data_IF_493485872267
#
_entry.id   IF_493485872267
#
_cell.length_a   1.000
_cell.length_b   1.000
_cell.length_c   1.000
_cell.angle_alpha   90.00
_cell.angle_beta   90.00
_cell.angle_gamma   90.00
#
_symmetry.space_group_name_H-M   'P 1'
#
loop_
_entity.id
_entity.type
_entity.pdbx_description
1 polymer ?
#
# COMPACT_ATOMS: atom_id res chain seq x y z
N UNK A 1 -13.61 8.49 0.80
CA UNK A 1 -13.78 7.91 2.38
C UNK A 1 -14.96 6.68 1.79
N UNK A 2 -15.87 6.78 1.67
CA UNK A 2 -16.70 5.34 1.20
C UNK A 2 -16.28 4.57 -0.18
N UNK A 3 -15.83 5.06 -0.84
CA UNK A 3 -15.19 4.26 -1.78
C UNK A 3 -14.12 3.53 -1.64
N UNK A 4 -12.99 4.10 -0.69
CA UNK A 4 -11.68 3.51 -0.23
C UNK A 4 -12.40 2.83 0.71
N UNK A 5 -13.06 2.45 1.40
CA UNK A 5 -13.29 1.92 2.60
C UNK A 5 -14.20 0.56 1.81
N UNK A 6 -15.23 0.61 0.93
CA UNK A 6 -15.37 -0.72 -0.24
C UNK A 6 -14.54 -1.04 -0.64
N UNK A 7 -13.54 -0.51 -1.05
CA UNK A 7 -12.54 -0.88 -2.04
C UNK A 7 -11.30 -1.74 -1.19
N UNK A 8 -11.39 -1.30 -0.17
CA UNK A 8 -10.20 -1.90 1.02
C UNK A 8 -10.76 -3.11 1.61
N UNK A 9 -11.80 -2.91 1.96
CA UNK A 9 -12.84 -4.09 2.46
C UNK A 9 -12.94 -5.19 1.27
N UNK A 10 -13.43 -5.00 -0.19
CA UNK A 10 -12.99 -5.85 -0.93
C UNK A 10 -11.77 -6.59 -1.00
N UNK A 11 -10.79 -5.64 -1.34
CA UNK A 11 -9.21 -6.48 -1.71
C UNK A 11 -8.94 -6.80 0.02
N UNK A 12 -9.35 -7.06 1.09
CA UNK A 12 -8.87 -7.96 2.20
C UNK A 12 -9.65 -9.19 1.97
N UNK A 13 -10.78 -9.01 1.82
CA UNK A 13 -11.88 -10.47 1.65
C UNK A 13 -11.31 -11.84 -0.01
N UNK A 14 -10.43 -10.68 -0.70
CA UNK A 14 -10.17 -11.48 -2.13
C UNK A 14 -8.37 -11.90 -1.23
N UNK A 15 -7.63 -11.27 -0.60
CA UNK A 15 -6.82 -11.47 -0.04
C UNK A 15 -7.37 -12.94 0.88
N UNK A 16 -7.94 -12.40 1.48
CA UNK A 16 -8.60 -13.82 2.68
C UNK A 16 -8.56 -15.21 2.07
N UNK A 17 -9.59 -15.14 0.80
CA UNK A 17 -10.24 -16.08 0.14
C UNK A 17 -8.90 -16.70 -0.69
N UNK A 18 -7.46 -15.81 -1.25
CA UNK A 18 -6.65 -16.12 -2.09
C UNK A 18 -6.15 -17.35 -0.88
N UNK A 19 -6.31 -16.99 0.65
CA UNK A 19 -4.98 -17.75 1.53
C UNK A 19 -6.13 -19.34 2.14
N UNK A 20 -6.77 -19.46 1.42
CA UNK A 20 -7.94 -20.84 1.58
C UNK A 20 -7.59 -21.64 0.81
N UNK A 21 -7.25 -21.32 -0.47
CA UNK A 21 -7.30 -22.28 -1.40
C UNK A 21 -6.19 -23.18 -2.14
N UNK A 22 -5.12 -23.18 -0.94
CA UNK A 22 -3.77 -23.74 -1.16
C UNK A 22 -3.51 -25.39 -1.80
N UNK A 23 -4.54 -25.87 -1.60
CA UNK A 23 -4.27 -27.75 -1.63
C UNK A 23 -4.34 -27.53 -3.31
N UNK A 24 -4.89 -26.92 -4.03
CA UNK A 24 -4.50 -27.50 -5.78
C UNK A 24 -3.64 -26.14 -6.21
N UNK A 25 -3.04 -25.36 -5.67
CA UNK A 25 -2.46 -24.38 -6.56
C UNK A 25 -1.32 -24.80 -7.62
N UNK A 26 -0.64 -25.58 -7.93
CA UNK A 26 0.19 -26.01 -8.71
C UNK A 26 -0.91 -26.91 -9.70
N UNK A 27 -1.85 -27.26 -9.61
CA UNK A 27 -2.44 -28.05 -10.51
C UNK A 27 -2.85 -27.18 -11.32
N UNK A 28 -4.00 -25.73 -10.60
CA UNK A 28 -5.29 -24.70 -11.28
C UNK A 28 -3.95 -23.83 -12.33
N UNK A 29 -2.32 -24.15 -12.15
CA UNK A 29 -1.58 -23.09 -12.36
C UNK A 29 -1.00 -23.93 -13.90
N UNK A 30 -1.19 -24.51 -13.88
CA UNK A 30 -0.70 -25.83 -14.81
C UNK A 30 -1.78 -26.07 -15.86
N UNK A 31 -2.79 -26.51 -15.25
CA UNK A 31 -3.93 -26.89 -15.92
C UNK A 31 -4.61 -26.03 -16.24
N UNK A 32 -5.08 -24.98 -15.47
CA UNK A 32 -5.78 -23.83 -15.32
C UNK A 32 -5.04 -22.23 -16.05
N UNK A 33 -3.92 -22.68 -15.32
CA UNK A 33 -3.19 -20.92 -16.38
C UNK A 33 -2.89 -20.60 -17.41
N UNK A 34 -3.10 -21.35 -18.41
CA UNK A 34 -3.17 -21.20 -20.22
C UNK A 34 -4.72 -20.85 -20.20
N UNK A 35 -4.56 -20.11 -21.46
CA UNK A 35 -5.66 -19.17 -22.31
C UNK A 35 -5.27 -19.98 -23.80
N UNK A 36 -6.36 -20.96 -24.17
CA UNK A 36 -6.49 -21.16 -25.52
C UNK A 36 -7.28 -20.71 -26.09
N UNK A 37 -7.45 -19.11 -25.83
CA UNK A 37 -7.83 -17.94 -26.91
C UNK A 37 -6.94 -17.17 -27.36
N UNK A 38 -5.97 -17.20 -27.20
CA UNK A 38 -4.58 -16.84 -27.38
C UNK A 38 -4.19 -17.11 -28.90
N UNK A 39 -4.23 -16.47 -30.16
CA UNK A 39 -3.72 -17.12 -31.48
C UNK A 39 -2.36 -16.40 -31.70
N UNK A 40 -2.11 -14.80 -30.89
CA UNK A 40 -0.69 -14.20 -31.11
C UNK A 40 0.37 -15.75 -30.72
N UNK A 41 1.50 -15.58 -31.67
CA UNK A 41 2.58 -16.53 -31.14
C UNK A 41 3.14 -15.60 -30.30
N UNK A 42 3.29 -14.17 -30.52
CA UNK A 42 4.44 -13.13 -29.56
C UNK A 42 3.40 -13.23 -27.58
N UNK A 43 1.67 -13.54 -28.04
CA UNK A 43 1.59 -13.47 -26.67
C UNK A 43 1.21 -14.91 -25.72
N UNK A 44 1.44 -15.65 -26.59
CA UNK A 44 1.51 -17.31 -26.42
C UNK A 44 2.93 -17.09 -25.40
N UNK A 45 4.03 -16.76 -26.28
CA UNK A 45 5.77 -16.56 -25.71
C UNK A 45 5.72 -15.95 -24.53
N UNK A 46 4.47 -14.30 -23.92
CA UNK A 46 4.59 -13.83 -22.99
C UNK A 46 3.95 -14.75 -21.93
N UNK A 47 2.84 -15.29 -22.47
CA UNK A 47 2.19 -16.04 -21.60
C UNK A 47 2.81 -16.84 -20.57
N UNK A 48 3.63 -17.78 -21.93
CA UNK A 48 4.24 -18.91 -21.33
C UNK A 48 5.61 -18.38 -19.96
N UNK A 49 6.24 -17.79 -20.49
CA UNK A 49 7.53 -17.38 -19.78
C UNK A 49 6.50 -16.44 -18.39
N UNK A 50 5.38 -15.99 -18.31
CA UNK A 50 4.64 -15.27 -16.91
C UNK A 50 4.04 -16.58 -16.68
N UNK A 51 3.63 -18.21 -17.10
CA UNK A 51 3.17 -19.12 -16.05
C UNK A 51 4.94 -19.67 -15.57
N UNK A 52 6.14 -19.89 -16.18
CA UNK A 52 7.25 -20.51 -15.76
C UNK A 52 7.97 -19.60 -14.74
N UNK A 53 7.72 -18.44 -15.01
CA UNK A 53 8.03 -17.52 -13.61
C UNK A 53 7.11 -17.51 -12.04
N UNK A 54 6.12 -17.83 -12.64
CA UNK A 54 5.23 -17.80 -11.45
C UNK A 54 5.47 -19.38 -10.95
N UNK A 55 6.15 -20.20 -11.25
CA UNK A 55 5.87 -21.13 -11.42
C UNK A 55 7.27 -21.55 -10.26
N UNK A 56 8.41 -21.02 -10.92
CA UNK A 56 9.45 -20.48 -10.24
C UNK A 56 9.59 -20.09 -9.28
N UNK A 57 8.57 -18.95 -8.95
CA UNK A 57 8.22 -17.96 -7.93
C UNK A 57 8.06 -18.51 -6.73
N UNK A 58 6.51 -19.36 -6.38
CA UNK A 58 6.37 -20.62 -6.11
C UNK A 58 7.34 -21.63 -5.17
N UNK A 59 8.26 -22.27 -6.05
CA UNK A 59 8.79 -23.52 -5.61
C UNK A 59 10.00 -22.58 -4.62
N UNK A 60 10.67 -21.06 -5.48
CA UNK A 60 11.47 -20.99 -4.25
C UNK A 60 10.85 -20.04 -2.97
N UNK A 61 9.55 -19.59 -3.42
CA UNK A 61 8.88 -19.48 -1.77
C UNK A 61 8.82 -21.06 -0.62
N UNK A 62 8.71 -21.60 -1.35
CA UNK A 62 7.87 -23.50 -0.60
C UNK A 62 9.74 -23.71 -0.86
N UNK A 63 10.94 -23.55 -1.00
CA UNK A 63 12.41 -23.96 -0.84
C UNK A 63 12.61 -23.14 0.65
N UNK A 64 12.22 -21.67 0.29
CA UNK A 64 12.70 -21.10 1.54
C UNK A 64 12.30 -21.41 3.21
N UNK A 65 10.60 -21.64 2.96
CA UNK A 65 9.63 -22.05 3.91
C UNK A 65 10.30 -23.94 4.60
N UNK A 66 11.09 -24.50 3.39
CA UNK A 66 11.46 -25.57 4.01
C UNK A 66 13.11 -25.72 4.96
N UNK A 67 13.84 -24.17 4.08
CA UNK A 67 15.10 -23.77 4.81
C UNK A 67 14.26 -23.07 6.12
N UNK A 68 13.30 -22.42 6.58
CA UNK A 68 12.87 -21.84 7.72
C UNK A 68 12.93 -22.82 8.65
N UNK A 69 12.01 -23.68 8.16
CA UNK A 69 11.80 -25.28 9.54
C UNK A 69 12.73 -25.69 9.76
N UNK A 70 13.96 -26.32 8.94
CA UNK A 70 15.18 -27.08 9.08
C UNK A 70 15.91 -25.79 9.92
N UNK A 71 16.35 -24.45 9.92
CA UNK A 71 17.20 -23.47 11.08
C UNK A 71 17.40 -24.36 12.43
N UNK A 72 18.82 -24.03 12.38
CA UNK A 72 18.96 -24.43 13.59
C UNK A 72 18.76 -23.64 15.20
N UNK A 73 18.55 -23.93 16.57
CA UNK A 73 18.54 -22.82 17.58
C UNK A 73 19.25 -21.71 17.53
N UNK A 74 20.35 -21.88 16.93
CA UNK A 74 21.90 -21.07 17.35
C UNK A 74 21.41 -19.92 16.01
N UNK A 75 21.04 -20.66 15.04
CA UNK A 75 21.02 -19.34 13.68
C UNK A 75 19.97 -18.60 13.77
N UNK A 76 18.23 -19.72 14.36
CA UNK A 76 17.33 -18.72 15.12
C UNK A 76 17.19 -17.09 16.12
N UNK A 77 18.41 -17.86 16.85
CA UNK A 77 18.93 -16.43 17.66
C UNK A 77 20.09 -15.89 17.21
N UNK A 78 20.51 -15.87 15.96
CA UNK A 78 21.27 -14.83 15.53
C UNK A 78 20.70 -14.44 14.49
N UNK A 79 19.46 -14.70 13.45
CA UNK A 79 18.64 -14.33 12.85
C UNK A 79 17.77 -13.19 13.80
N UNK A 80 17.25 -13.40 14.76
CA UNK A 80 16.55 -13.10 15.59
C UNK A 80 17.03 -11.53 16.22
N UNK A 81 18.49 -11.43 16.85
CA UNK A 81 19.34 -10.58 17.18
C UNK A 81 20.03 -9.81 15.63
N UNK A 82 20.09 -10.26 14.78
CA UNK A 82 20.14 -9.02 13.33
C UNK A 82 18.67 -8.20 12.86
N UNK A 83 18.02 -9.00 13.28
CA UNK A 83 16.56 -8.29 13.17
C UNK A 83 16.11 -7.62 13.96
N UNK A 84 16.83 -7.60 15.47
CA UNK A 84 16.32 -6.66 16.65
C UNK A 84 17.58 -5.91 16.21
N UNK A 85 18.62 -5.64 15.57
CA UNK A 85 19.30 -4.83 15.26
C UNK A 85 19.26 -3.95 14.38
N UNK A 86 18.54 -4.41 13.19
CA UNK A 86 18.19 -3.94 12.10
C UNK A 86 16.60 -2.50 12.83
N UNK A 87 16.08 -3.42 13.23
CA UNK A 87 14.52 -2.03 13.67
C UNK A 87 15.09 -1.39 14.66
N UNK A 88 16.32 -1.65 15.19
CA UNK A 88 16.92 -0.52 16.38
C UNK A 88 17.26 1.09 15.08
N UNK A 89 18.14 0.35 14.21
CA UNK A 89 18.50 1.48 13.63
C UNK A 89 17.78 1.83 12.36
N UNK A 90 16.81 1.10 12.29
CA UNK A 90 14.80 1.86 11.43
C UNK A 90 14.64 2.82 12.53
N UNK A 91 14.12 2.48 13.70
CA UNK A 91 13.94 3.54 14.73
C UNK A 91 15.16 4.61 15.12
N UNK A 92 16.30 4.55 14.94
CA UNK A 92 16.92 5.46 15.04
C UNK A 92 17.19 6.41 13.77
N UNK A 93 16.73 5.91 12.50
CA UNK A 93 16.87 6.88 11.09
C UNK A 93 15.82 7.25 11.54
N UNK A 94 14.31 7.24 11.53
CA UNK A 94 13.12 7.89 11.90
C UNK A 94 13.30 9.12 12.91
N UNK A 95 13.80 8.29 14.26
CA UNK A 95 14.06 9.53 15.08
C UNK A 95 15.19 10.71 14.35
N UNK A 96 15.83 10.24 13.83
CA UNK A 96 16.65 11.61 13.03
C UNK A 96 16.59 12.21 12.68
N UNK A 97 15.37 11.57 11.40
CA UNK A 97 14.93 11.99 10.13
C UNK A 97 13.73 13.34 10.74
N UNK A 98 13.12 12.85 12.11
CA UNK A 98 12.21 13.76 12.99
C UNK A 98 13.06 15.30 13.40
N UNK A 99 14.16 14.85 14.19
CA UNK A 99 15.15 15.97 14.60
C UNK A 99 15.55 16.78 13.76
N UNK A 100 15.86 16.68 12.64
CA UNK A 100 16.54 16.74 11.14
C UNK A 100 15.55 17.65 10.50
N UNK A 101 14.07 17.47 10.72
CA UNK A 101 12.79 18.04 10.12
C UNK A 101 12.58 19.45 10.85
N UNK A 102 12.87 19.17 12.37
CA UNK A 102 12.33 20.10 13.35
C UNK A 102 13.09 21.40 13.51
N UNK A 103 14.38 20.95 13.68
CA UNK A 103 15.91 21.69 13.56
C UNK A 103 15.73 22.48 12.48
N UNK A 104 15.45 21.66 11.72
CA UNK A 104 15.79 22.64 10.13
C UNK A 104 14.06 23.60 9.72
N UNK A 105 13.49 23.46 10.03
CA UNK A 105 12.15 24.36 10.28
C UNK A 105 12.37 25.31 11.19
N UNK A 106 12.46 25.18 12.45
CA UNK A 106 12.93 26.14 13.65
C UNK A 106 13.74 27.16 12.96
N UNK A 107 14.75 26.35 12.52
CA UNK A 107 16.14 27.57 11.95
C UNK A 107 15.64 27.93 10.74
N UNK A 108 15.24 27.86 9.83
CA UNK A 108 14.28 28.02 8.32
C UNK A 108 13.81 29.81 9.22
N UNK A 109 12.88 29.18 9.92
CA UNK A 109 12.13 30.61 10.83
C UNK A 109 12.29 31.39 11.43
N UNK A 110 13.71 31.51 11.86
CA UNK A 110 14.33 32.52 13.23
C UNK A 110 15.29 33.13 12.19
N UNK A 111 16.18 32.32 10.72
CA UNK A 111 16.87 33.09 9.61
C UNK A 111 15.76 34.05 8.74
N UNK A 112 14.53 33.04 8.81
CA UNK A 112 13.83 34.76 7.55
C UNK A 112 13.42 35.57 8.57
N UNK A 113 13.36 35.24 9.73
CA UNK A 113 12.87 37.04 10.88
C UNK A 113 14.05 37.95 10.23
N UNK A 114 15.09 37.07 10.79
CA UNK A 114 16.34 38.04 10.65
C UNK A 114 16.70 38.76 9.44
N UNK A 115 16.66 38.18 8.57
CA UNK A 115 17.06 38.24 6.59
C UNK A 115 15.97 39.77 6.17
N UNK A 116 14.95 39.33 6.68
CA UNK A 116 13.58 40.33 5.85
C UNK A 116 13.88 41.09 6.28
N UNK A 117 14.20 41.57 7.78
CA UNK A 117 14.46 42.94 7.98
C UNK A 117 15.69 43.47 7.74
N UNK A 118 16.81 42.97 7.26
CA UNK A 118 17.90 43.58 7.03
C UNK A 118 18.28 43.50 5.46
N UNK A 119 17.57 43.10 4.64
CA UNK A 119 17.66 42.49 3.25
C UNK A 119 17.99 43.61 2.46
N UNK A 120 19.39 44.11 2.03
CA UNK A 120 19.64 45.28 1.32
C UNK A 120 20.27 44.73 -0.57
N UNK A 121 20.65 43.18 0.10
CA UNK A 121 21.68 42.95 -1.43
C UNK A 121 20.56 42.12 -1.97
N UNK A 122 20.71 41.42 -3.64
CA UNK A 122 20.72 40.85 -3.84
C UNK A 122 20.93 39.23 -3.74
N UNK A 123 21.32 39.08 -2.93
CA UNK A 123 22.62 38.08 -3.03
C UNK A 123 21.49 37.39 -1.23
N UNK A 124 20.85 38.22 -0.84
CA UNK A 124 20.12 38.83 0.35
C UNK A 124 19.19 37.47 0.13
N UNK A 125 18.44 38.26 -1.05
CA UNK A 125 16.57 37.52 -1.47
C UNK A 125 17.06 36.14 -1.69
N UNK A 126 18.56 36.12 -2.80
CA UNK A 126 18.42 34.62 -2.67
C UNK A 126 18.65 33.43 -1.52
N UNK A 127 18.90 34.16 -0.33
CA UNK A 127 19.56 33.48 0.78
C UNK A 127 17.95 32.81 1.74
N UNK A 128 17.15 33.98 1.32
CA UNK A 128 15.42 33.83 1.76
C UNK A 128 15.21 32.89 1.39
N UNK A 129 15.19 32.61 -0.06
CA UNK A 129 14.56 32.06 -1.06
C UNK A 129 15.05 30.32 -0.66
N UNK A 130 16.43 30.60 -0.32
CA UNK A 130 16.88 29.55 0.52
C UNK A 130 16.53 28.92 1.52
N UNK A 131 16.34 29.70 2.45
CA UNK A 131 15.45 29.07 3.89
C UNK A 131 14.14 29.03 3.78
N UNK A 132 13.55 29.44 2.50
CA UNK A 132 12.26 29.30 2.32
C UNK A 132 11.49 27.51 1.98
N UNK A 133 12.80 27.15 1.27
CA UNK A 133 12.83 26.04 0.75
C UNK A 133 13.50 24.77 1.28
N UNK A 134 14.31 25.44 2.80
CA UNK A 134 14.87 24.45 3.64
C UNK A 134 14.19 22.98 4.02
N UNK A 135 13.07 23.69 4.53
CA UNK A 135 12.26 22.48 5.36
C UNK A 135 11.85 21.43 4.31
N UNK A 136 11.24 21.81 3.28
CA UNK A 136 10.60 21.22 1.97
C UNK A 136 11.57 20.00 1.55
N UNK A 137 12.62 20.64 1.25
CA UNK A 137 14.38 20.21 0.11
C UNK A 137 14.48 19.14 1.75
N UNK A 138 14.83 19.75 3.02
CA UNK A 138 14.94 18.22 3.43
C UNK A 138 13.74 17.37 3.64
N UNK A 139 12.79 17.43 3.69
CA UNK A 139 12.09 16.28 3.74
C UNK A 139 12.12 15.77 2.49
N UNK A 140 12.27 15.97 1.12
CA UNK A 140 12.41 15.30 0.32
C UNK A 140 13.32 14.61 -0.07
N UNK A 141 14.98 15.13 0.61
CA UNK A 141 15.88 14.48 0.76
C UNK A 141 15.99 13.39 1.32
N UNK A 142 15.62 13.60 2.72
CA UNK A 142 15.40 12.34 3.56
C UNK A 142 14.65 11.42 3.03
N UNK A 143 13.00 11.45 2.04
CA UNK A 143 12.55 10.67 1.20
C UNK A 143 13.01 9.66 0.38
N UNK A 144 14.08 10.46 0.05
CA UNK A 144 15.25 9.70 -1.03
C UNK A 144 16.14 8.24 -0.47
N UNK A 145 16.93 9.16 0.29
CA UNK A 145 17.59 8.72 1.12
C UNK A 145 17.39 7.86 1.48
N UNK A 146 16.54 7.70 2.94
CA UNK A 146 15.91 6.62 3.82
C UNK A 146 15.68 5.46 3.15
N UNK A 147 14.88 5.01 2.63
CA UNK A 147 13.81 4.35 1.70
C UNK A 147 15.77 3.64 1.04
N UNK A 148 16.24 4.17 0.40
CA UNK A 148 17.64 3.19 -0.04
C UNK A 148 18.23 2.92 1.03
N UNK A 149 18.82 3.53 2.20
CA UNK A 149 19.02 2.80 3.31
C UNK A 149 18.27 1.46 3.59
N UNK A 150 16.78 1.91 3.77
CA UNK A 150 16.28 0.86 4.57
C UNK A 150 15.98 -0.67 3.13
N UNK A 151 16.08 -0.56 2.12
CA UNK A 151 16.29 -0.98 1.18
C UNK A 151 17.40 -2.40 1.60
N UNK A 152 19.34 -1.76 1.98
CA UNK A 152 19.75 -2.35 2.12
C UNK A 152 19.70 -3.13 3.52
N UNK A 153 19.03 -2.43 4.59
CA UNK A 153 19.09 -2.86 5.68
C UNK A 153 18.18 -4.38 5.62
N UNK A 154 16.77 -4.35 4.77
CA UNK A 154 15.98 -5.19 4.64
C UNK A 154 16.77 -6.89 4.03
N UNK A 155 17.56 -6.29 3.00
CA UNK A 155 18.59 -7.56 2.67
C UNK A 155 18.62 -8.16 3.42
N UNK A 156 19.66 -7.41 4.92
CA UNK A 156 20.29 -8.27 6.35
C UNK A 156 18.94 -9.04 6.83
N UNK A 157 18.06 -8.63 6.96
CA UNK A 157 17.09 -9.89 7.85
C UNK A 157 16.68 -10.55 7.03
N UNK A 158 16.99 -10.83 5.96
CA UNK A 158 16.92 -12.46 5.10
C UNK A 158 15.05 -12.13 4.80
N UNK A 159 14.73 -11.76 5.13
CA UNK A 159 12.74 -12.31 4.66
C UNK A 159 12.80 -12.90 3.33
N UNK A 160 11.59 -13.53 3.04
CA UNK A 160 11.04 -13.77 1.39
C UNK A 160 10.32 -12.26 0.79
N UNK A 161 11.01 -12.67 -0.50
CA UNK A 161 11.58 -11.51 -1.29
C UNK A 161 10.18 -10.03 -1.37
N UNK A 162 8.85 -11.55 -1.20
CA UNK A 162 7.15 -10.39 -1.29
C UNK A 162 7.02 -9.97 -0.15
N UNK A 163 7.86 -10.31 0.94
CA UNK A 163 7.72 -9.61 2.37
C UNK A 163 8.74 -8.64 2.57
N UNK A 164 9.49 -8.63 1.92
CA UNK A 164 10.96 -7.66 1.90
C UNK A 164 10.38 -6.30 1.23
N UNK A 165 9.31 -6.60 0.12
CA UNK A 165 8.41 -5.51 -0.94
C UNK A 165 7.75 -4.63 -0.20
N UNK A 166 6.89 -5.80 0.49
CA UNK A 166 5.82 -4.72 1.57
C UNK A 166 6.19 -4.08 2.76
N UNK A 167 7.38 -4.50 3.15
CA UNK A 167 7.82 -4.44 4.47
C UNK A 167 8.68 -2.97 3.76
N UNK A 168 9.37 -2.76 3.28
CA UNK A 168 9.53 -1.55 2.57
C UNK A 168 8.86 -0.78 2.29
N UNK A 169 8.27 -1.15 1.70
CA UNK A 169 7.00 -0.34 1.29
C UNK A 169 6.36 0.39 2.18
N UNK A 170 5.75 -0.18 3.41
CA UNK A 170 5.11 0.23 4.83
C UNK A 170 5.95 1.06 5.33
N UNK A 171 7.44 0.38 5.34
CA UNK A 171 8.42 1.50 6.23
C UNK A 171 8.47 3.04 5.50
N UNK A 172 8.49 2.71 4.06
CA UNK A 172 8.63 4.02 2.94
C UNK A 172 7.88 4.90 3.48
N UNK A 173 6.02 4.64 3.54
CA UNK A 173 4.83 4.53 3.68
C UNK A 173 5.06 5.62 4.70
N UNK A 174 5.23 4.66 6.05
CA UNK A 174 5.59 5.81 7.40
C UNK A 174 6.48 6.36 7.64
N UNK A 175 7.21 6.49 6.89
CA UNK A 175 8.57 7.55 6.99
C UNK A 175 7.89 9.00 6.51
N UNK A 176 7.19 8.65 5.42
CA UNK A 176 6.39 9.74 4.11
C UNK A 176 5.17 10.58 5.12
N UNK A 177 4.90 9.97 5.57
CA UNK A 177 3.54 10.07 6.47
C UNK A 177 4.15 11.19 7.67
N UNK A 178 4.92 9.79 8.52
CA UNK A 178 5.38 11.07 9.69
C UNK A 178 5.86 12.26 9.10
N UNK A 179 7.00 12.48 8.40
CA UNK A 179 7.44 13.43 8.13
C UNK A 179 6.45 14.58 7.97
N UNK A 180 5.40 14.67 7.25
CA UNK A 180 3.89 15.69 7.46
C UNK A 180 3.86 15.97 8.14
N UNK A 181 4.05 15.32 9.12
CA UNK A 181 2.99 15.41 10.66
C UNK A 181 3.79 16.16 11.83
N UNK A 182 5.41 15.85 11.35
CA UNK A 182 6.52 16.41 11.89
C UNK A 182 6.32 17.94 11.47
N UNK A 183 6.50 18.18 10.05
CA UNK A 183 6.65 19.13 10.09
C UNK A 183 5.74 19.90 10.18
N UNK A 184 4.03 19.89 10.23
CA UNK A 184 2.70 20.55 11.14
C UNK A 184 2.90 20.69 12.07
N UNK A 185 3.63 19.57 12.85
CA UNK A 185 4.06 19.51 14.37
C UNK A 185 4.78 21.05 14.87
N UNK A 186 5.95 20.91 13.79
CA UNK A 186 7.39 21.88 14.40
C UNK A 186 6.45 23.41 13.95
N UNK A 187 5.70 23.75 12.72
CA UNK A 187 5.31 24.88 12.49
C UNK A 187 4.01 25.12 13.61
N UNK A 188 3.12 24.37 13.90
CA UNK A 188 2.25 24.51 15.46
C UNK A 188 3.15 24.96 16.27
N UNK A 189 4.10 24.22 16.83
CA UNK A 189 5.20 24.59 18.17
C UNK A 189 5.84 25.94 17.82
N UNK A 190 6.05 26.67 16.71
CA UNK A 190 6.34 27.63 16.33
C UNK A 190 5.35 29.01 16.44
N UNK A 191 4.26 28.68 16.24
CA UNK A 191 2.84 29.01 16.70
C UNK A 191 2.43 29.56 17.93
N UNK A 192 2.71 28.11 18.59
CA UNK A 192 2.10 28.23 20.12
C UNK A 192 3.22 29.16 21.02
N UNK A 193 4.58 29.33 20.70
CA UNK A 193 5.87 30.01 21.36
C UNK A 193 5.07 31.48 21.66
N UNK A 194 4.10 32.20 20.92
CA UNK A 194 3.98 33.26 20.84
C UNK A 194 3.13 33.66 22.06
N UNK A 195 2.93 34.90 22.92
CA UNK A 195 1.98 35.02 23.62
C UNK A 195 0.80 35.90 23.28
N UNK A 196 -0.63 36.02 22.61
CA UNK A 196 -1.65 36.29 22.38
C UNK A 196 -1.24 37.89 22.81
N UNK A 197 -1.97 38.97 21.83
CA UNK A 197 -1.98 40.51 22.00
C UNK A 197 -3.19 40.34 23.15
N UNK A 198 -3.06 41.51 24.35
CA UNK A 198 -4.27 41.69 24.95
C UNK A 198 -5.04 42.67 23.65
N UNK A 199 -6.46 42.42 23.77
CA UNK A 199 -7.41 42.96 22.89
C UNK A 199 -7.22 44.68 22.69
N UNK A 200 -6.49 45.13 21.18
CA UNK A 200 -7.10 46.00 20.96
C UNK A 200 -5.73 46.79 19.40
N UNK A 201 -4.51 45.66 19.91
CA UNK A 201 -3.85 46.12 18.77
C UNK A 201 -2.77 44.64 18.33
N UNK A 202 -3.23 44.90 16.99
CA UNK A 202 -3.31 43.82 15.67
C UNK A 202 -1.40 43.54 15.49
N UNK A 203 -0.41 43.77 16.15
CA UNK A 203 0.29 44.43 16.16
C UNK A 203 1.33 43.61 17.57
N UNK A 204 1.84 42.62 17.68
CA UNK A 204 2.99 42.74 18.84
C UNK A 204 4.50 42.83 18.63
N UNK A 205 4.77 43.93 18.83
CA UNK A 205 5.88 44.27 18.64
C UNK A 205 7.27 43.51 18.64
N UNK A 206 6.32 42.99 20.01
CA UNK A 206 8.08 41.49 20.32
C UNK A 206 7.26 40.14 19.79
N UNK A 207 6.44 39.80 18.95
CA UNK A 207 6.38 38.65 18.00
C UNK A 207 6.08 38.59 16.46
N UNK A 208 7.10 38.09 16.04
CA UNK A 208 7.87 38.24 14.59
C UNK A 208 6.81 36.70 14.25
N UNK A 209 5.52 36.79 14.42
CA UNK A 209 5.08 35.42 13.74
C UNK A 209 4.71 35.61 12.11
N UNK A 210 4.84 34.65 11.63
CA UNK A 210 4.31 34.99 9.89
C UNK A 210 3.27 35.02 10.22
N UNK A 211 2.77 36.71 9.61
CA UNK A 211 1.74 37.55 9.61
C UNK A 211 0.29 36.28 9.40
N UNK A 212 0.57 35.38 8.38
CA UNK A 212 -0.56 34.40 8.27
C UNK A 212 -0.02 32.95 8.20
N UNK A 213 -0.65 32.06 9.47
CA UNK A 213 0.39 30.97 9.33
C UNK A 213 -0.39 30.02 8.60
N UNK A 214 -1.44 29.95 8.12
CA UNK A 214 -2.79 29.13 7.48
C UNK A 214 -2.02 29.23 5.83
N UNK A 215 -1.64 30.43 5.66
CA UNK A 215 -0.76 30.63 4.79
C UNK A 215 0.21 29.84 4.30
N UNK A 216 1.07 30.22 5.12
CA UNK A 216 2.75 29.96 5.80
C UNK A 216 2.61 28.02 5.85
N UNK A 217 1.71 27.54 6.26
CA UNK A 217 1.27 25.54 5.92
C UNK A 217 1.19 25.03 4.30
N UNK A 218 0.35 26.12 3.71
CA UNK A 218 -0.23 26.09 2.62
C UNK A 218 0.79 26.49 1.36
N UNK A 219 1.79 27.06 1.98
CA UNK A 219 3.47 27.49 0.49
C UNK A 219 4.00 27.05 1.00
N UNK A 220 4.25 25.86 2.33
CA UNK A 220 5.28 24.46 2.91
C UNK A 220 4.64 23.51 1.75
N UNK A 221 3.23 23.06 1.59
CA UNK A 221 2.79 22.14 1.12
C UNK A 221 3.15 21.96 -0.46
N UNK A 222 2.85 23.55 -0.84
CA UNK A 222 3.08 23.94 -2.50
C UNK A 222 4.25 23.65 -2.88
N UNK A 223 5.61 24.19 -2.28
CA UNK A 223 6.86 23.98 -2.20
C UNK A 223 7.44 22.14 -2.15
N UNK A 224 6.64 21.69 -1.33
CA UNK A 224 7.07 19.66 -1.54
C UNK A 224 6.42 19.72 -2.66
N UNK A 225 4.87 20.08 -2.96
CA UNK A 225 4.50 19.61 -4.30
C UNK A 225 5.21 19.65 -5.22
N UNK A 226 5.93 20.95 -5.39
CA UNK A 226 6.68 21.31 -6.88
C UNK A 226 8.31 20.74 -6.64
N UNK A 227 8.71 20.76 -5.26
CA UNK A 227 9.92 20.04 -5.25
C UNK A 227 10.41 18.65 -5.86
N UNK A 228 8.64 17.51 -5.17
CA UNK A 228 8.84 16.30 -5.14
C UNK A 228 8.54 16.37 -7.40
N UNK A 229 7.97 16.74 -8.12
CA UNK A 229 7.81 16.82 -9.09
C UNK A 229 9.45 17.19 -9.71
N UNK A 230 10.45 18.39 -9.32
CA UNK A 230 11.62 18.29 -9.78
C UNK A 230 12.31 17.53 -9.49
N UNK A 231 12.29 16.86 -8.28
CA UNK A 231 13.53 15.78 -8.67
C UNK A 231 12.84 14.31 -8.75
N UNK A 232 11.48 13.74 -9.19
CA UNK A 232 11.08 12.97 -10.26
C UNK A 232 11.54 13.30 -11.24
N UNK A 233 11.62 14.61 -12.56
CA UNK A 233 12.24 14.78 -13.33
C UNK A 233 13.60 14.91 -13.48
N UNK A 234 14.36 14.99 -12.84
CA UNK A 234 15.91 15.61 -12.51
C UNK A 234 15.92 13.43 -12.59
N UNK A 235 15.46 12.47 -11.39
CA UNK A 235 15.74 11.29 -10.95
C UNK A 235 15.18 10.72 -12.72
N UNK A 236 14.50 11.29 -13.02
CA UNK A 236 14.06 10.57 -14.48
C UNK A 236 15.29 10.96 -15.76
N UNK A 237 15.73 12.01 -15.61
CA UNK A 237 16.12 12.67 -17.18
C UNK A 237 17.80 12.83 -16.92
N UNK A 238 18.24 13.20 -15.57
CA UNK A 238 19.89 13.30 -15.25
C UNK A 238 20.44 12.16 -14.40
N UNK A 239 19.41 10.98 -13.82
CA UNK A 239 19.95 9.79 -12.79
C UNK A 239 20.16 9.02 -13.96
N UNK A 240 18.44 8.54 -14.57
CA UNK A 240 18.05 7.26 -14.88
C UNK A 240 18.39 7.32 -16.13
N UNK A 241 18.11 8.05 -17.07
CA UNK A 241 18.58 8.00 -18.28
C UNK A 241 20.20 7.85 -18.77
N UNK A 242 21.02 8.54 -18.15
CA UNK A 242 22.77 8.47 -18.41
C UNK A 242 22.86 7.44 -18.03
N UNK A 243 22.14 6.63 -16.84
CA UNK A 243 22.94 5.34 -16.38
C UNK A 243 22.51 4.08 -17.82
N UNK A 244 21.38 4.38 -18.01
CA UNK A 244 20.68 2.82 -19.10
C UNK A 244 21.86 3.78 -20.36
N UNK A 245 22.31 4.79 -20.88
CA UNK A 245 22.95 5.22 -21.92
C UNK A 245 24.34 5.03 -21.54
N UNK A 246 25.27 4.88 -20.49
CA UNK A 246 26.32 4.54 -19.93
C UNK A 246 26.51 2.50 -19.79
N UNK A 247 25.40 2.35 -19.38
CA UNK A 247 25.20 0.74 -19.28
C UNK A 247 25.16 0.23 -20.58
N UNK A 248 24.52 0.70 -21.64
CA UNK A 248 24.29 0.15 -22.87
C UNK A 248 25.40 0.63 -24.07
N UNK A 249 25.86 1.83 -24.01
CA UNK A 249 27.19 2.38 -24.72
C UNK A 249 28.23 2.02 -24.88
N UNK A 250 29.09 2.78 -22.97
CA UNK A 250 30.03 2.73 -22.79
C UNK A 250 30.45 1.36 -21.88
N UNK A 251 29.55 0.25 -21.89
CA UNK A 251 30.35 -0.66 -20.88
C UNK A 251 29.83 -2.42 -21.50
N UNK A 252 29.18 -2.15 -23.27
CA UNK A 252 29.00 -3.47 -23.89
C UNK A 252 29.61 -4.42 -23.94
N UNK A 253 29.52 -5.69 -23.07
CA UNK A 253 30.39 -6.81 -22.71
C UNK A 253 30.31 -6.95 -21.57
N UNK A 254 30.89 -6.00 -20.77
CA UNK A 254 30.88 -6.51 -19.22
C UNK A 254 29.75 -6.75 -18.66
N UNK A 255 29.74 -7.52 -17.59
CA UNK A 255 28.54 -7.66 -16.81
C UNK A 255 27.95 -7.35 -16.07
N UNK A 256 29.32 -6.05 -15.34
CA UNK A 256 29.13 -5.03 -14.23
C UNK A 256 28.03 -3.71 -15.63
N UNK A 257 28.43 -3.42 -17.22
CA UNK A 257 27.77 -2.69 -17.72
C UNK A 257 26.06 -2.94 -17.77
N UNK A 258 25.51 -3.81 -17.68
CA UNK A 258 24.50 -4.59 -17.64
C UNK A 258 23.64 -4.58 -16.45
N UNK A 259 24.20 -5.01 -15.32
CA UNK A 259 23.94 -4.51 -13.69
C UNK A 259 23.72 -3.00 -13.40
N UNK A 260 24.63 -2.39 -14.30
CA UNK A 260 24.22 -1.04 -14.01
C UNK A 260 23.33 -0.39 -14.87
N UNK A 261 23.20 -0.86 -16.17
CA UNK A 261 22.28 -0.52 -17.20
C UNK A 261 20.93 -0.59 -16.77
N UNK A 262 20.43 -1.88 -16.40
CA UNK A 262 19.37 -2.79 -16.39
C UNK A 262 18.68 -1.95 -14.80
N UNK A 263 17.97 -1.32 -15.36
CA UNK A 263 16.83 -0.49 -14.18
C UNK A 263 15.54 -1.21 -14.39
N UNK A 264 14.81 -1.83 -13.34
CA UNK A 264 13.29 -2.86 -13.52
C UNK A 264 12.13 -1.53 -12.96
N UNK A 265 11.25 -1.64 -13.39
CA UNK A 265 10.27 -0.79 -13.15
C UNK A 265 9.17 -1.12 -12.27
N UNK A 266 9.47 -0.94 -10.73
CA UNK A 266 9.26 -1.73 -10.07
C UNK A 266 7.55 -0.40 -9.66
N UNK A 267 6.62 -0.98 -10.08
CA UNK A 267 5.04 -0.33 -9.95
C UNK A 267 5.05 0.11 -8.68
N UNK A 268 5.32 -0.69 -7.20
CA UNK A 268 4.89 0.05 -5.90
C UNK A 268 5.27 1.18 -5.68
N UNK A 269 6.94 1.45 -6.36
CA UNK A 269 7.60 2.69 -5.97
C UNK A 269 6.74 3.67 -6.33
N UNK A 270 6.45 3.51 -7.59
CA UNK A 270 5.60 4.67 -8.34
C UNK A 270 4.14 5.16 -7.55
N UNK A 271 3.59 3.76 -7.37
CA UNK A 271 2.06 4.32 -6.65
C UNK A 271 2.29 4.93 -5.35
N UNK A 272 3.33 4.77 -4.63
CA UNK A 272 3.26 5.17 -3.62
C UNK A 272 3.73 6.55 -3.70
N UNK A 273 4.39 7.18 -4.49
CA UNK A 273 4.69 8.35 -5.04
C UNK A 273 3.38 9.28 -5.25
N UNK A 274 2.57 8.63 -6.19
CA UNK A 274 1.29 8.94 -6.22
C UNK A 274 0.30 9.33 -5.38
N UNK A 275 0.27 8.36 -4.59
CA UNK A 275 -0.19 8.21 -2.95
C UNK A 275 0.04 9.48 -2.05
N UNK A 276 1.46 9.87 -2.09
CA UNK A 276 2.33 10.92 -1.30
C UNK A 276 1.46 12.31 -2.04
N UNK A 277 2.03 12.41 -3.47
CA UNK A 277 0.84 13.13 -4.08
C UNK A 277 -0.33 13.71 -3.54
N UNK A 278 -1.13 12.54 -3.31
CA UNK A 278 -2.79 12.81 -3.25
C UNK A 278 -2.74 12.57 -1.65
N UNK A 279 -2.12 12.59 -0.79
CA UNK A 279 -2.36 12.82 0.75
C UNK A 279 -1.48 14.41 0.68
N UNK A 280 -0.87 15.23 0.21
CA UNK A 280 -0.57 16.72 -0.20
C UNK A 280 -1.32 17.66 -0.54
N UNK A 281 -2.26 16.89 -1.60
CA UNK A 281 -3.62 17.19 -2.05
C UNK A 281 -4.42 17.38 -0.94
N UNK A 282 -4.50 16.57 -0.20
CA UNK A 282 -5.58 16.15 0.71
C UNK A 282 -5.69 17.03 2.04
N UNK A 283 -4.16 17.34 2.18
CA UNK A 283 -4.00 18.35 3.74
C UNK A 283 -4.16 19.24 3.43
N UNK A 284 -3.27 19.66 2.21
CA UNK A 284 -3.33 21.07 1.83
C UNK A 284 -4.43 21.99 0.68
N UNK A 285 -5.91 21.42 0.89
CA UNK A 285 -6.49 21.55 -0.24
C UNK A 285 -7.44 22.65 0.87
N UNK A 286 -7.35 22.34 1.98
CA UNK A 286 -7.98 23.19 3.14
C UNK A 286 -7.31 24.58 3.55
N UNK A 287 -5.96 24.87 3.52
CA UNK A 287 -4.73 26.00 3.53
C UNK A 287 -4.83 26.70 2.08
N UNK A 288 -4.60 25.96 0.92
CA UNK A 288 -4.63 26.88 -0.12
C UNK A 288 -5.59 25.84 -1.25
N UNK A 289 -6.67 26.30 -1.53
CA UNK A 289 -7.71 26.23 -2.35
C UNK A 289 -7.37 25.84 -4.01
N UNK A 290 -5.96 26.82 -4.44
CA UNK A 290 -5.40 26.19 -5.08
C UNK A 290 -4.76 24.72 -5.85
N UNK A 291 -4.31 24.74 -4.51
CA UNK A 291 -3.33 23.16 -4.40
C UNK A 291 -3.89 22.19 -5.46
N UNK A 292 -5.46 21.74 -5.24
CA UNK A 292 -5.73 20.55 -5.92
C UNK A 292 -5.57 20.93 -7.65
N UNK A 293 -6.13 22.31 -8.26
CA UNK A 293 -5.41 22.46 -9.68
C UNK A 293 -4.23 22.41 -10.11
N UNK A 294 -3.20 22.94 -8.81
CA UNK A 294 -1.83 22.41 -9.32
C UNK A 294 -1.30 21.24 -9.15
N UNK A 295 -1.69 20.34 -8.41
CA UNK A 295 -1.64 18.73 -8.16
C UNK A 295 -2.56 17.98 -9.48
N UNK A 296 -3.35 18.62 -10.14
CA UNK A 296 -4.14 17.92 -11.19
C UNK A 296 -2.89 18.36 -12.26
N UNK A 297 -2.48 18.99 -12.53
CA UNK A 297 -1.55 19.71 -13.48
C UNK A 297 -0.45 19.01 -13.44
N UNK A 298 0.44 18.68 -11.75
CA UNK A 298 1.00 17.88 -11.24
C UNK A 298 0.97 16.53 -12.24
N UNK A 299 -0.34 15.72 -11.63
CA UNK A 299 -0.62 14.36 -12.81
C UNK A 299 -0.23 14.28 -13.95
N UNK A 300 -0.50 15.32 -14.62
CA UNK A 300 -0.26 15.43 -16.10
C UNK A 300 0.94 15.20 -16.83
N UNK A 301 2.07 16.13 -15.96
CA UNK A 301 3.58 15.88 -15.87
C UNK A 301 4.01 14.37 -15.40
N UNK A 302 3.34 14.44 -14.33
CA UNK A 302 4.21 12.54 -14.05
C UNK A 302 3.63 11.82 -14.78
N UNK A 303 2.43 11.51 -15.55
CA UNK A 303 1.81 10.51 -16.31
C UNK A 303 3.05 10.78 -17.70
N UNK A 304 3.08 11.70 -18.42
CA UNK A 304 4.31 11.77 -19.14
C UNK A 304 5.81 11.39 -18.96
N UNK A 305 5.95 12.04 -17.77
CA UNK A 305 7.60 11.27 -17.16
C UNK A 305 7.51 9.66 -16.88
N UNK A 306 6.34 9.33 -16.65
CA UNK A 306 6.86 8.10 -15.62
C UNK A 306 6.40 7.36 -17.17
N UNK A 307 5.85 7.97 -18.37
CA UNK A 307 5.88 6.74 -19.67
C UNK A 307 6.65 6.55 -20.30
N UNK A 308 7.63 8.00 -19.90
CA UNK A 308 8.73 7.98 -20.64
C UNK A 308 9.97 7.22 -19.86
N UNK A 309 9.83 7.45 -18.45
CA UNK A 309 10.80 6.44 -17.70
C UNK A 309 10.20 5.09 -17.74
N UNK A 310 8.94 4.40 -18.38
CA UNK A 310 8.68 3.05 -18.52
C UNK A 310 9.18 2.45 -19.61
N UNK A 311 9.25 3.79 -20.82
CA UNK A 311 8.94 3.10 -22.08
C UNK A 311 10.41 3.09 -22.91
N UNK A 312 11.43 4.11 -22.33
CA UNK A 312 12.61 4.49 -22.41
C UNK A 312 13.85 4.25 -21.63
N UNK A 313 13.73 4.31 -20.07
CA UNK A 313 14.41 4.19 -19.18
C UNK A 313 14.34 2.75 -18.92
N UNK A 314 13.25 1.99 -18.45
CA UNK A 314 13.50 0.92 -18.05
C UNK A 314 12.95 -0.90 -18.88
N UNK A 315 13.75 -1.51 -18.06
CA UNK A 315 13.93 -2.74 -18.71
C UNK A 315 12.48 -3.69 -18.63
N UNK A 316 12.20 -4.55 -18.91
CA UNK A 316 10.87 -5.52 -19.05
C UNK A 316 10.87 -6.16 -17.53
N UNK A 317 10.20 -6.01 -16.48
CA UNK A 317 10.05 -6.18 -15.68
C UNK A 317 9.62 -7.94 -15.67
N UNK A 318 11.12 -8.46 -14.87
CA UNK A 318 11.01 -10.13 -14.77
C UNK A 318 9.79 -11.04 -13.68
N UNK A 319 9.49 -10.13 -13.11
CA UNK A 319 8.61 -10.30 -11.64
C UNK A 319 7.29 -9.70 -11.93
N UNK A 320 6.28 -11.42 -12.60
CA UNK A 320 4.85 -11.16 -12.89
C UNK A 320 4.18 -10.67 -11.09
N UNK A 321 4.16 -9.33 -10.72
CA UNK A 321 3.05 -9.29 -9.55
C UNK A 321 1.76 -9.58 -9.61
N UNK A 322 1.35 -10.56 -8.78
CA UNK A 322 -0.12 -10.84 -8.49
C UNK A 322 -0.99 -9.53 -8.58
N UNK A 323 -1.67 -9.16 -9.44
CA UNK A 323 -2.19 -7.81 -9.64
C UNK A 323 -3.44 -7.44 -8.39
N UNK A 324 -4.22 -8.68 -8.02
CA UNK A 324 -5.22 -8.25 -6.59
C UNK A 324 -4.19 -7.73 -5.48
N UNK A 325 -3.41 -9.00 -4.96
CA UNK A 325 -2.80 -8.33 -4.12
C UNK A 325 -2.07 -7.70 -3.39
N UNK A 326 -1.66 -6.56 -4.41
CA UNK A 326 -0.97 -5.40 -4.78
C UNK A 326 -2.61 -4.29 -4.34
N UNK A 327 -3.53 -4.27 -5.58
CA UNK A 327 -4.14 -3.22 -5.25
C UNK A 327 -5.32 -3.08 -3.83
N UNK A 328 -5.19 -4.22 -3.21
CA UNK A 328 -5.29 -4.50 -1.74
C UNK A 328 -4.80 -3.28 -0.68
N UNK A 329 -3.52 -3.93 -1.09
CA UNK A 329 -2.16 -3.25 -0.55
C UNK A 329 -2.32 -1.45 -0.04
N UNK A 330 -2.25 -1.71 -1.43
CA UNK A 330 -1.80 0.02 -2.29
C UNK A 330 -3.45 0.93 -1.54
N UNK A 331 -4.89 0.15 -1.61
CA UNK A 331 -6.03 0.69 -1.27
C UNK A 331 -5.72 0.97 0.32
N UNK A 332 -5.24 0.13 1.03
CA UNK A 332 -5.51 0.32 2.33
C UNK A 332 -4.58 0.94 2.67
N UNK A 333 -3.43 1.45 2.18
CA UNK A 333 -2.33 2.14 2.43
C UNK A 333 -3.00 3.98 2.02
N UNK A 334 -3.65 4.15 1.08
CA UNK A 334 -4.65 5.23 0.85
C UNK A 334 -5.95 5.53 1.75
N UNK A 335 -6.36 5.18 2.54
CA UNK A 335 -6.94 4.94 3.95
C UNK A 335 -6.24 5.49 4.56
N UNK A 336 -5.03 4.82 5.17
CA UNK A 336 -4.25 5.34 6.23
C UNK A 336 -3.97 6.36 6.50
N UNK A 337 -3.44 6.70 5.12
CA UNK A 337 -3.02 8.34 4.28
C UNK A 337 -4.00 8.86 4.86
N UNK A 338 -4.94 8.77 3.70
CA UNK A 338 -6.52 9.79 4.26
C UNK A 338 -6.75 10.37 5.75
N UNK A 339 -7.09 9.28 6.78
CA UNK A 339 -6.62 9.16 8.07
C UNK A 339 -6.04 10.50 8.75
N UNK A 340 -4.61 10.18 8.11
CA UNK A 340 -3.92 10.37 8.97
C UNK A 340 -3.53 12.32 8.52
N UNK A 341 -4.43 12.44 7.33
CA UNK A 341 -4.59 14.45 7.11
C UNK A 341 -5.36 14.56 7.62
N UNK A 342 -6.82 13.62 7.53
CA UNK A 342 -8.06 14.39 8.23
C UNK A 342 -7.76 14.89 9.24
N UNK A 343 -7.25 13.95 10.39
CA UNK A 343 -6.91 14.36 11.75
C UNK A 343 -6.09 15.83 12.35
N UNK A 344 -5.01 15.98 11.54
CA UNK A 344 -4.55 17.62 11.97
C UNK A 344 -5.30 18.45 11.36
N UNK A 345 -6.28 18.49 10.11
CA UNK A 345 -6.87 19.49 9.53
C UNK A 345 -8.12 19.39 10.24
N UNK A 346 -8.73 18.59 11.18
CA UNK A 346 -10.07 18.39 11.64
C UNK A 346 -9.34 18.77 13.42
N UNK A 347 -8.32 18.88 13.44
CA UNK A 347 -7.87 19.93 15.01
C UNK A 347 -7.52 21.24 14.86
N UNK A 348 -7.07 21.62 13.55
CA UNK A 348 -6.61 22.72 13.34
C UNK A 348 -7.99 23.41 13.27
N UNK A 349 -9.32 23.08 12.49
CA UNK A 349 -10.57 23.59 12.59
C UNK A 349 -11.09 23.89 14.13
N UNK A 350 -11.23 22.66 14.63
CA UNK A 350 -11.48 22.48 16.26
C UNK A 350 -10.81 23.27 17.39
N UNK A 351 -9.63 23.77 16.98
CA UNK A 351 -8.70 24.00 18.59
C UNK A 351 -7.86 24.78 18.35
N UNK A 352 -7.53 25.10 17.09
CA UNK A 352 -6.47 26.17 16.60
C UNK A 352 -7.07 27.52 16.45
N UNK A 353 -6.63 28.63 17.05
CA UNK A 353 -6.80 29.79 16.62
C UNK A 353 -6.37 30.42 15.71
N UNK A 354 -7.37 30.96 15.02
CA UNK A 354 -7.08 31.69 13.17
C UNK A 354 -6.08 32.89 13.11
N UNK A 355 -5.52 33.33 12.55
CA UNK A 355 -5.11 34.26 12.38
C UNK A 355 -5.40 35.71 12.09
N UNK A 356 -4.89 36.53 13.00
CA UNK A 356 -5.85 37.71 13.56
C UNK A 356 -5.68 38.87 12.06
N UNK A 357 -4.27 38.42 11.36
CA UNK A 357 -4.18 39.42 10.19
C UNK A 357 -4.31 39.04 8.70
N UNK A 358 -4.82 37.77 9.18
CA UNK A 358 -4.96 37.06 7.48
C UNK A 358 -6.15 36.22 7.76
N UNK A 359 -7.25 35.53 6.58
CA UNK A 359 -7.74 34.63 6.33
C UNK A 359 -8.96 35.00 6.06
N UNK A 360 -10.25 33.87 6.21
CA UNK A 360 -11.54 34.58 6.07
C UNK A 360 -11.95 35.05 7.48
N UNK A 361 -11.49 34.16 8.61
CA UNK A 361 -11.61 33.88 9.60
C UNK A 361 -11.67 34.66 10.94
N UNK A 362 -10.83 35.85 10.41
CA UNK A 362 -10.36 36.75 11.21
C UNK A 362 -11.06 37.33 12.46
N UNK A 363 -10.47 37.31 13.62
CA UNK A 363 -10.79 37.49 14.75
C UNK A 363 -11.72 36.56 16.07
N UNK A 364 -11.94 35.35 15.36
CA UNK A 364 -12.56 34.39 16.06
C UNK A 364 -11.93 33.29 16.59
N UNK A 365 -13.01 32.57 17.62
CA UNK A 365 -12.13 32.10 18.64
C UNK A 365 -11.33 30.65 18.36
N UNK A 366 -11.97 30.18 17.08
CA UNK A 366 -11.86 28.81 16.53
C UNK A 366 -12.75 29.14 15.21
N UNK A 367 -12.33 28.04 14.10
CA UNK A 367 -12.83 28.33 12.77
C UNK A 367 -14.45 27.45 12.92
N UNK A 368 -14.14 26.87 14.27
CA UNK A 368 -15.54 25.87 14.85
C UNK A 368 -16.94 26.92 14.67
N UNK A 369 -16.34 28.02 15.45
CA UNK A 369 -17.07 28.79 16.14
C UNK A 369 -18.16 29.71 15.04
N UNK A 370 -17.39 29.42 13.60
CA UNK A 370 -18.55 30.35 12.62
C UNK A 370 -19.46 29.23 12.39
N UNK A 371 -18.54 28.20 12.38
CA UNK A 371 -20.03 27.07 12.34
C UNK A 371 -21.31 26.60 12.86
N UNK A 372 -20.80 27.16 14.18
CA UNK A 372 -22.07 27.17 15.13
C UNK A 372 -22.79 28.38 14.89
N UNK A 373 -21.93 29.71 14.69
CA UNK A 373 -22.96 30.64 14.14
C UNK A 373 -24.19 30.44 12.93
N UNK A 374 -23.11 30.07 12.14
CA UNK A 374 -24.47 29.75 10.64
C UNK A 374 -25.64 29.02 11.26
N UNK A 375 -25.41 28.13 12.17
CA UNK A 375 -26.29 26.78 12.49
C UNK A 375 -26.72 27.81 13.27
N UNK A 376 -26.30 28.63 14.11
CA UNK A 376 -27.51 29.80 15.15
C UNK A 376 -28.49 30.74 14.69
N UNK A 377 -28.05 30.73 12.52
CA UNK A 377 -29.02 31.54 11.76
C UNK A 377 -29.73 30.91 10.63
N UNK A 378 -29.36 29.40 11.12
CA UNK A 378 -30.39 28.76 10.23
C UNK A 378 -31.96 28.62 10.75
N UNK A 379 -33.11 28.03 10.29
CA UNK A 379 -34.23 28.02 10.49
C UNK A 379 -34.20 27.03 11.26
N UNK A 380 -35.30 27.80 12.37
CA UNK A 380 -35.37 26.75 13.65
C UNK A 380 -35.86 25.26 14.07
N UNK A 381 -36.19 24.46 12.83
CA UNK A 381 -36.61 23.00 12.76
C UNK A 381 -34.96 22.70 12.26
N UNK A 382 -33.91 23.11 11.89
CA UNK A 382 -32.35 22.65 11.19
C UNK A 382 -31.83 22.72 12.47
N UNK A 383 -31.44 23.84 13.13
CA UNK A 383 -30.97 24.46 14.21
C UNK A 383 -31.68 23.38 15.61
N UNK A 384 -32.88 22.71 15.74
CA UNK A 384 -33.31 21.90 17.05
C UNK A 384 -32.46 20.62 16.57
N UNK A 385 -32.57 20.25 14.88
CA UNK A 385 -32.38 18.92 14.98
C UNK A 385 -30.48 18.55 15.06
N UNK A 386 -30.08 20.01 14.66
CA UNK A 386 -28.63 19.44 14.79
C UNK A 386 -28.16 19.79 15.75
N UNK A 387 -28.77 20.86 16.96
CA UNK A 387 -27.86 20.72 18.29
C UNK A 387 -28.61 19.57 19.25
N UNK A 388 -29.39 18.72 18.61
CA UNK A 388 -30.03 18.17 19.22
C UNK A 388 -28.72 16.14 19.08
N UNK A 389 -28.39 16.36 17.70
CA UNK A 389 -27.71 15.25 17.34
C UNK A 389 -26.34 15.37 18.21
N UNK A 390 -26.03 17.05 18.31
CA UNK A 390 -24.99 17.24 18.78
C UNK A 390 -25.01 16.93 20.56
N UNK A 391 -25.75 17.40 21.24
CA UNK A 391 -26.28 16.57 22.29
C UNK A 391 -25.57 15.07 23.12
N UNK A 392 -25.21 15.04 24.14
CA UNK A 392 -24.75 13.81 24.94
C UNK A 392 -25.89 12.85 24.61
N UNK A 393 -27.08 13.51 25.04
CA UNK A 393 -28.41 12.47 25.42
C UNK A 393 -28.37 11.91 23.61
N UNK A 394 -28.51 12.40 22.84
CA UNK A 394 -28.53 11.45 21.47
C UNK A 394 -27.10 10.89 21.04
N UNK A 395 -25.99 11.15 20.90
CA UNK A 395 -24.33 10.84 20.88
C UNK A 395 -24.40 9.43 21.86
N UNK A 396 -24.72 9.38 22.93
CA UNK A 396 -24.76 8.25 23.61
C UNK A 396 -25.34 7.30 23.45
N UNK A 397 -26.64 6.87 23.19
CA UNK A 397 -27.54 6.03 22.80
C UNK A 397 -27.04 5.58 21.23
N UNK A 398 -27.02 6.48 20.26
CA UNK A 398 -26.31 6.55 19.02
C UNK A 398 -25.29 5.25 19.05
N UNK A 399 -24.48 5.91 20.29
CA UNK A 399 -23.18 4.56 19.97
C UNK A 399 -23.06 3.47 20.46
N UNK A 400 -23.91 3.14 21.69
CA UNK A 400 -24.74 2.02 21.97
C UNK A 400 -25.13 1.07 21.11
N UNK A 401 -26.10 1.89 20.22
CA UNK A 401 -26.79 1.30 18.89
C UNK A 401 -25.79 0.92 17.88
N UNK A 402 -25.00 1.45 18.04
CA UNK A 402 -23.62 1.14 16.82
C UNK A 402 -22.85 -0.31 17.08
N UNK A 403 -22.61 0.27 18.34
CA UNK A 403 -21.86 -0.92 19.20
C UNK A 403 -22.78 -2.49 19.57
N UNK A 404 -23.84 -1.98 19.62
CA UNK A 404 -24.37 -3.44 19.50
C UNK A 404 -25.14 -3.91 17.87
N UNK A 405 -24.94 -3.34 17.30
CA UNK A 405 -25.08 -3.56 16.07
C UNK A 405 -23.89 -4.09 15.04
N UNK A 406 -22.47 -3.82 15.62
CA UNK A 406 -21.51 -4.40 15.03
C UNK A 406 -21.29 -5.61 16.16
N UNK A 407 -21.58 -5.58 16.84
CA UNK A 407 -21.63 -6.86 17.89
C UNK A 407 -22.31 -7.73 17.20
N UNK A 408 -23.66 -7.35 16.83
CA UNK A 408 -24.32 -8.57 15.94
C UNK A 408 -24.14 -8.97 14.62
N UNK A 409 -23.20 -8.16 14.02
CA UNK A 409 -22.39 -8.24 12.52
C UNK A 409 -21.47 -9.30 12.59
N UNK A 410 -20.80 -8.75 13.98
CA UNK A 410 -19.02 -9.50 14.18
C UNK A 410 -20.20 -11.51 14.99
N UNK A 411 -21.36 -11.27 15.40
CA UNK A 411 -21.80 -12.58 15.97
C UNK A 411 -22.17 -13.32 14.77
N UNK A 412 -22.97 -12.74 13.17
CA UNK A 412 -23.25 -13.23 12.44
C UNK A 412 -22.59 -13.33 11.90
N UNK A 413 -21.35 -13.25 11.66
CA UNK A 413 -20.08 -13.24 10.69
C UNK A 413 -19.46 -14.45 11.39
N UNK A 414 -19.19 -14.54 12.54
CA UNK A 414 -18.41 -16.07 13.93
C UNK A 414 -19.35 -17.00 13.45
N UNK A 415 -21.04 -16.90 13.20
CA UNK A 415 -21.74 -17.88 13.28
C UNK A 415 -21.60 -18.29 11.99
N UNK A 416 -21.81 -17.58 10.90
CA UNK A 416 -21.31 -17.93 9.26
C UNK A 416 -20.19 -18.65 8.96
N UNK A 417 -19.28 -18.53 9.51
CA UNK A 417 -17.82 -19.06 9.64
C UNK A 417 -17.79 -20.32 10.12
N UNK A 418 -18.30 -20.53 11.15
CA UNK A 418 -18.37 -21.57 11.50
C UNK A 418 -19.37 -22.89 10.74
N UNK A 419 -20.57 -22.60 10.11
CA UNK A 419 -21.26 -22.86 9.10
C UNK A 419 -20.69 -22.84 8.27
N UNK A 420 -20.04 -22.07 7.50
CA UNK A 420 -19.09 -22.68 6.31
C UNK A 420 -18.41 -23.83 6.47
N UNK A 421 -17.52 -23.70 8.01
CA UNK A 421 -16.66 -24.86 8.05
C UNK A 421 -17.73 -26.45 7.75
N UNK A 422 -18.39 -25.98 8.66
CA UNK A 422 -19.16 -27.80 8.64
C UNK A 422 -19.71 -28.05 7.23
N UNK A 423 -20.12 -27.25 6.54
CA UNK A 423 -20.59 -27.28 4.67
C UNK A 423 -19.29 -27.52 4.44
N UNK A 424 -18.13 -27.22 4.78
CA UNK A 424 -16.93 -27.96 4.01
C UNK A 424 -16.33 -29.04 4.34
N UNK A 425 -17.02 -29.25 5.57
CA UNK A 425 -16.74 -31.03 6.32
C UNK A 425 -17.70 -31.39 5.96
N UNK A 426 -18.90 -31.27 5.73
CA UNK A 426 -20.29 -32.26 4.77
C UNK A 426 -19.30 -32.39 3.39
N UNK A 427 -18.91 -31.42 2.85
CA UNK A 427 -18.97 -32.02 1.24
C UNK A 427 -17.05 -32.94 0.51
N UNK A 428 -16.80 -33.09 2.00
CA UNK A 428 -15.72 -33.77 1.89
C UNK A 428 -15.86 -34.88 2.81
N UNK A 429 -16.92 -35.37 3.23
CA UNK A 429 -17.42 -36.33 3.52
C UNK A 429 -18.14 -36.84 2.21
N UNK A 430 -18.85 -36.34 1.47
CA UNK A 430 -19.89 -37.02 0.36
C UNK A 430 -18.65 -36.89 -0.99
N UNK A 431 -17.56 -36.44 -0.82
CA UNK A 431 -17.00 -36.68 -1.66
C UNK A 431 -15.98 -38.15 -1.27
N UNK A 432 -15.68 -38.30 -0.05
CA UNK A 432 -15.04 -39.56 -0.09
C UNK A 432 -16.29 -40.47 0.16
N UNK A 433 -17.82 -40.71 0.35
CA UNK A 433 -18.39 -41.16 0.54
C UNK A 433 -18.97 -41.96 -1.53
N UNK A 434 -18.38 -40.74 -2.21
CA UNK A 434 -18.91 -41.03 -3.71
C UNK A 434 -17.56 -41.92 -4.09
N UNK A 435 -16.40 -41.64 -3.84
CA UNK A 435 -15.22 -42.74 -4.04
C UNK A 435 -15.29 -44.13 -3.53
N UNK A 436 -15.82 -44.26 -2.41
CA UNK A 436 -16.63 -45.47 -1.88
C UNK A 436 -17.40 -46.22 -2.59
N UNK A 437 -18.51 -45.73 -3.03
CA UNK A 437 -19.40 -46.23 -3.79
C UNK A 437 -18.47 -46.46 -5.46
N UNK A 438 -18.01 -45.25 -5.76
CA UNK A 438 -17.02 -45.95 -7.08
C UNK A 438 -16.43 -47.19 -7.15
N UNK A 439 -15.50 -47.16 -6.07
CA UNK A 439 -14.52 -48.29 -5.49
C UNK A 439 -15.83 -49.18 -5.91
N UNK A 440 -16.62 -49.46 -4.90
CA UNK A 440 -17.52 -51.06 -5.10
C UNK A 440 -18.13 -50.89 -6.11
N UNK A 441 -18.78 -50.09 -6.85
CA UNK A 441 -19.24 -50.12 -8.34
C UNK A 441 -17.79 -51.39 -9.24
N UNK A 442 -16.63 -50.93 -9.31
CA UNK A 442 -15.46 -50.79 -10.54
C UNK A 442 -15.28 -52.59 -9.78
N UNK A 443 -15.32 -52.47 -8.31
CA UNK A 443 -15.15 -54.19 -8.11
C UNK A 443 -16.35 -55.44 -8.10
N UNK A 444 -18.01 -54.80 -8.53
CA UNK A 444 -18.74 -55.59 -8.71
C UNK A 444 -18.85 -55.60 -10.84
N UNK A 445 -18.48 -54.54 -11.45
CA UNK A 445 -18.12 -54.50 -13.02
C UNK A 445 -16.98 -55.47 -13.29
N UNK A 446 -15.45 -55.72 -12.56
CA UNK A 446 -14.59 -56.45 -12.53
C UNK A 446 -15.14 -58.38 -11.87
N UNK A 447 -15.82 -58.28 -11.23
CA UNK A 447 -16.00 -59.40 -10.49
C UNK A 447 -17.13 -60.26 -11.95
N UNK A 448 -18.22 -59.19 -12.02
CA UNK A 448 -19.26 -59.77 -13.31
C UNK A 448 -18.30 -59.94 -14.26
N UNK A 449 -17.16 -59.35 -14.95
CA UNK A 449 -16.79 -59.19 -16.08
C UNK A 449 -15.65 -60.64 -16.27
N UNK A 450 -15.18 -60.92 -14.78
CA UNK A 450 -14.43 -62.70 -14.34
C UNK A 450 -15.43 -63.47 -14.59
N UNK A 451 -16.53 -63.35 -13.90
CA UNK A 451 -17.89 -64.44 -13.87
C UNK A 451 -18.01 -64.55 -15.98
N UNK A 452 -18.32 -63.45 -16.51
CA UNK A 452 -18.20 -64.00 -18.39
C UNK A 452 -17.35 -64.65 -19.17
N UNK A 453 -16.01 -64.11 -18.42
CA UNK A 453 -14.72 -65.20 -19.04
C UNK A 453 -14.70 -66.07 -18.29
N UNK A 454 -14.96 -66.61 -17.32
CA UNK A 454 -15.10 -68.04 -16.64
C UNK A 454 -16.71 -69.02 -17.41
N UNK A 455 -17.64 -68.16 -17.59
CA UNK A 455 -18.57 -68.81 -18.16
C UNK A 455 -18.44 -69.11 -20.09
N UNK A 456 -17.43 -68.69 -20.88
CA UNK A 456 -17.15 -68.91 -22.05
C UNK A 456 -15.80 -69.47 -22.16
N UNK A 457 -15.10 -69.67 -20.61
CA UNK A 457 -14.07 -70.61 -20.85
C UNK A 457 -14.75 -72.31 -20.40
N UNK A 458 -15.84 -72.60 -19.65
CA UNK A 458 -16.77 -73.67 -19.50
C UNK A 458 -17.62 -74.02 -20.68
N UNK A 459 -17.82 -73.05 -21.33
CA UNK A 459 -19.01 -73.51 -22.98
C UNK A 459 -17.66 -73.82 -23.61
N UNK A 460 -16.37 -73.09 -23.75
CA UNK A 460 -15.64 -74.02 -24.32
C UNK A 460 -15.02 -75.18 -24.18
N UNK A 461 -15.44 -76.04 -23.27
CA UNK A 461 -14.91 -77.36 -22.51
C UNK A 461 -15.98 -78.35 -22.63
N UNK A 462 -17.40 -77.95 -22.79
CA UNK A 462 -18.55 -78.68 -23.04
C UNK A 462 -18.25 -78.94 -24.28
N UNK A 463 -18.37 -77.76 -25.49
CA UNK A 463 -17.76 -78.39 -26.34
C UNK A 463 -17.04 -79.57 -26.91
N UNK A 464 -15.84 -79.66 -26.46
CA UNK A 464 -14.55 -80.82 -26.55
C UNK A 464 -15.09 -82.36 -25.71
N UNK A 465 -16.41 -82.20 -24.88
CA UNK A 465 -16.76 -83.09 -23.93
C UNK A 465 -17.39 -83.63 -24.66
N UNK A 466 -18.66 -83.24 -25.90
CA UNK A 466 -19.83 -83.66 -26.29
C UNK A 466 -19.03 -84.42 -27.88
N UNK A 467 -18.51 -84.90 -28.28
CA UNK A 467 -17.43 -85.13 -29.45
C UNK A 467 -16.76 -87.08 -29.25
N UNK A 468 -16.93 -87.07 -27.85
CA UNK A 468 -15.87 -88.20 -27.78
C UNK A 468 -16.74 -89.74 -27.10
N UNK A 469 -18.50 -89.48 -27.18
CA UNK A 469 -18.95 -90.94 -26.95
C UNK A 469 -19.92 -91.14 -27.78
N UNK A 470 -19.52 -91.16 -29.35
CA UNK A 470 -20.44 -91.59 -30.10
C UNK A 470 -19.47 -93.06 -31.14
N UNK A 471 -18.72 -93.82 -30.47
CA UNK A 471 -18.02 -94.45 -31.75
C UNK A 471 -17.78 -95.90 -30.36
N UNK A 472 -18.84 -96.63 -30.26
CA UNK A 472 -18.57 -98.34 -29.81
C UNK A 472 -20.12 -98.82 -29.70
N UNK A 473 -20.97 -99.31 -30.54
CA UNK A 473 -22.09 -100.20 -30.39
C UNK A 473 -22.13 -100.41 -32.32
N UNK A 474 -21.83 -101.79 -32.27
CA UNK A 474 -22.36 -102.42 -33.81
C UNK A 474 -22.40 -102.20 -35.02
N UNK A 475 -21.77 -102.82 -35.71
CA UNK A 475 -22.09 -103.74 -37.49
C UNK A 475 -22.27 -102.75 -38.57
#
# INVERSE_FOLDING_TARGET
MVLMVREAARGLRESLRSSEGQFYQYCNLIFGGWDYCIENNKAASIKKKAIYNELCDHLETERYNDEKEQRTKRERCRLYFIRLVVNMVVLCLLSASFSAIFYSTSYAFEQLQTLKGNAQNEWDELRILLYEYLPSAVIVTLNIIIPFILRILVELEHYTPTFILVLTLVRTVFLRLASLVVLLFSIYQGISQCPIPEAGNCINEDCDQPRCWETYVGQQLYKLTILDLIIMFISTFLVNLPRKCIGHKLMRGSRIGAAIGDIEFIIPKHVLDIVYGQTLCWLGMFYSPILPAVTGIKLVFVFYIKYFDCTVNSSRSSQLYRTSRSNALFISILLVSFIVTIIPVGYSIAEIKPSIACGPFRGLTTIWSEMVGVISESPNWLQAVLFFIGTAGFAVPAIIILILAWYYYYAVAAANKHMVALLKNQLVLEGHDKQFLLTRLDHMIKKTAEEEEAAKSSSNTEEETGHSNDQTLEA
#
